data_IF_782303629894
#
_entry.id   IF_782303629894
#
_cell.length_a   1.000
_cell.length_b   1.000
_cell.length_c   1.000
_cell.angle_alpha   90.00
_cell.angle_beta   90.00
_cell.angle_gamma   90.00
#
_symmetry.space_group_name_H-M   'P 1'
#
loop_
_entity.id
_entity.type
_entity.pdbx_description
1 polymer ?
#
# COMPACT_ATOMS: atom_id res chain seq x y z
N UNK A 1 34.49 -19.27 -23.46
CA UNK A 1 33.26 -19.05 -22.57
C UNK A 1 33.68 -19.53 -20.98
N UNK A 2 34.50 -20.53 -21.07
CA UNK A 2 34.70 -21.38 -19.77
C UNK A 2 35.59 -20.33 -18.80
N UNK A 3 36.49 -19.76 -19.82
CA UNK A 3 37.71 -18.45 -18.99
C UNK A 3 36.63 -17.23 -18.39
N UNK A 4 35.54 -17.05 -18.66
CA UNK A 4 35.11 -15.97 -18.62
C UNK A 4 34.34 -16.19 -17.46
N UNK A 5 33.55 -17.34 -17.44
CA UNK A 5 33.38 -18.00 -15.96
C UNK A 5 34.07 -18.12 -14.82
N UNK A 6 35.41 -18.60 -15.06
CA UNK A 6 36.57 -18.56 -14.06
C UNK A 6 36.83 -17.37 -13.41
N UNK A 7 36.80 -16.23 -14.29
CA UNK A 7 37.20 -14.98 -14.10
C UNK A 7 36.09 -14.30 -13.18
N UNK A 8 35.02 -14.53 -13.31
CA UNK A 8 33.29 -14.39 -12.80
C UNK A 8 33.42 -14.49 -11.26
N UNK A 9 33.91 -16.18 -11.10
CA UNK A 9 33.67 -16.44 -10.34
C UNK A 9 35.03 -16.11 -9.31
N UNK A 10 36.15 -15.67 -9.46
CA UNK A 10 36.91 -15.64 -9.15
C UNK A 10 36.80 -13.93 -8.03
N UNK A 11 36.14 -13.06 -8.77
CA UNK A 11 35.54 -12.11 -8.46
C UNK A 11 34.63 -11.75 -7.58
N UNK A 12 33.71 -12.76 -7.46
CA UNK A 12 32.79 -12.86 -6.52
C UNK A 12 33.06 -13.48 -5.32
N UNK A 13 34.07 -14.37 -5.67
CA UNK A 13 34.67 -14.69 -4.59
C UNK A 13 35.35 -13.89 -3.86
N UNK A 14 36.30 -13.64 -4.45
CA UNK A 14 37.21 -11.99 -3.41
C UNK A 14 36.18 -11.07 -2.78
N UNK A 15 34.83 -10.91 -3.66
CA UNK A 15 34.21 -9.71 -3.08
C UNK A 15 33.53 -10.40 -1.88
N UNK A 16 33.26 -11.40 -1.71
CA UNK A 16 32.49 -11.94 -0.74
C UNK A 16 33.36 -12.69 0.79
N UNK A 17 34.66 -13.02 0.26
CA UNK A 17 35.82 -12.55 1.36
C UNK A 17 35.74 -11.52 1.88
N UNK A 18 36.18 -10.43 1.40
CA UNK A 18 36.11 -8.94 1.79
C UNK A 18 35.36 -8.53 2.49
N UNK A 19 34.04 -8.70 2.35
CA UNK A 19 32.76 -8.38 3.32
C UNK A 19 32.87 -9.28 4.37
N UNK A 20 33.22 -10.74 4.18
CA UNK A 20 33.51 -11.22 5.40
C UNK A 20 34.15 -10.55 6.79
N UNK A 21 35.58 -10.28 5.89
CA UNK A 21 36.66 -9.83 6.89
C UNK A 21 36.21 -8.12 7.91
N UNK A 22 35.45 -7.64 6.75
CA UNK A 22 35.37 -6.50 7.44
C UNK A 22 33.94 -6.81 8.57
N UNK A 23 33.36 -7.88 8.00
CA UNK A 23 32.20 -7.91 9.64
C UNK A 23 33.09 -8.95 10.59
N UNK A 24 34.31 -9.40 10.85
CA UNK A 24 34.72 -9.90 11.91
C UNK A 24 35.65 -8.73 12.84
N UNK A 25 35.81 -7.35 11.90
CA UNK A 25 36.31 -6.64 13.47
C UNK A 25 35.39 -5.67 13.87
N UNK A 26 33.99 -5.88 13.75
CA UNK A 26 33.62 -4.91 14.36
C UNK A 26 33.26 -5.71 15.80
N UNK A 27 34.15 -5.73 16.88
CA UNK A 27 34.10 -6.05 18.34
C UNK A 27 33.50 -4.38 18.80
N UNK A 28 32.55 -4.36 19.20
CA UNK A 28 32.29 -3.35 20.01
C UNK A 28 32.64 -3.32 21.44
N UNK A 29 33.67 -2.80 21.17
CA UNK A 29 34.65 -2.33 22.43
C UNK A 29 33.76 -1.20 23.22
N UNK A 30 32.89 -1.58 24.30
CA UNK A 30 32.24 -0.99 25.28
C UNK A 30 33.24 0.13 25.97
N UNK A 31 34.09 1.11 25.32
CA UNK A 31 35.04 2.45 25.48
C UNK A 31 33.85 3.01 26.35
N UNK A 32 34.36 2.63 27.95
CA UNK A 32 33.60 3.61 28.99
C UNK A 32 34.38 4.78 29.04
N UNK A 33 34.23 5.81 27.82
CA UNK A 33 34.69 7.01 27.90
C UNK A 33 33.96 8.27 29.58
N UNK A 34 34.70 7.78 30.50
CA UNK A 34 34.96 9.01 31.47
C UNK A 34 35.26 10.45 31.04
N UNK A 35 33.98 11.29 30.45
CA UNK A 35 34.13 12.71 30.49
C UNK A 35 34.07 13.51 31.11
N UNK A 36 35.44 13.90 31.54
CA UNK A 36 35.48 15.16 32.26
C UNK A 36 35.56 16.23 31.68
N UNK A 37 34.02 16.49 31.09
CA UNK A 37 33.69 17.21 30.07
C UNK A 37 32.39 17.58 30.08
N UNK A 38 32.08 18.48 29.11
CA UNK A 38 30.51 18.45 28.49
C UNK A 38 30.32 17.35 27.44
N UNK A 39 29.60 16.36 27.72
CA UNK A 39 29.66 15.21 26.60
C UNK A 39 29.22 15.94 25.04
N UNK A 40 29.73 15.30 23.89
CA UNK A 40 29.49 16.17 22.60
C UNK A 40 28.22 15.83 22.55
N UNK A 41 27.62 16.54 21.31
CA UNK A 41 26.55 16.63 20.90
C UNK A 41 26.29 15.45 20.22
N UNK A 42 25.06 14.92 20.84
CA UNK A 42 24.40 13.80 20.45
C UNK A 42 23.30 14.55 19.46
N UNK A 43 23.40 13.92 18.66
CA UNK A 43 21.72 14.40 17.58
C UNK A 43 20.76 13.10 17.77
N UNK A 44 19.82 13.78 18.68
CA UNK A 44 18.55 13.02 19.13
C UNK A 44 17.68 12.60 17.82
N UNK A 45 17.26 11.60 17.62
CA UNK A 45 16.21 11.90 16.46
C UNK A 45 14.96 12.21 17.47
N UNK A 46 14.10 13.23 17.11
CA UNK A 46 12.78 13.63 17.52
C UNK A 46 12.16 12.42 17.43
N UNK A 47 11.80 12.63 18.69
CA UNK A 47 10.50 11.14 19.22
C UNK A 47 9.04 11.67 18.43
N UNK A 48 8.53 11.90 17.36
CA UNK A 48 7.40 12.22 16.70
C UNK A 48 6.05 11.07 17.50
N UNK A 49 6.22 10.93 18.58
CA UNK A 49 5.04 10.56 19.14
C UNK A 49 3.82 11.41 19.39
N UNK A 50 3.04 12.22 19.07
CA UNK A 50 1.97 12.80 18.68
C UNK A 50 1.25 12.71 17.62
N UNK A 51 1.18 11.42 17.41
CA UNK A 51 -0.16 10.85 16.28
C UNK A 51 -1.40 10.41 16.98
N UNK A 52 -2.28 11.44 16.89
CA UNK A 52 -3.78 11.41 17.29
C UNK A 52 -4.02 10.18 15.81
N UNK A 53 -4.89 9.36 16.28
CA UNK A 53 -5.57 8.31 14.75
C UNK A 53 -6.09 8.84 13.70
N UNK A 54 -6.26 10.59 14.15
CA UNK A 54 -7.26 11.47 13.56
C UNK A 54 -5.81 11.87 11.84
N UNK A 55 -4.81 11.57 12.03
CA UNK A 55 -3.75 12.29 11.26
C UNK A 55 -3.15 11.05 10.98
N UNK A 56 -3.75 10.76 9.61
CA UNK A 56 -3.10 9.86 8.30
C UNK A 56 -1.63 10.04 8.00
N UNK A 57 -0.63 10.17 8.90
CA UNK A 57 0.25 10.49 8.67
C UNK A 57 1.36 9.41 9.77
N UNK A 58 2.55 9.14 8.76
CA UNK A 58 3.38 8.61 9.30
C UNK A 58 4.63 8.86 9.39
N UNK A 59 5.42 9.47 10.56
CA UNK A 59 7.22 10.37 10.93
C UNK A 59 8.02 9.32 10.43
N UNK A 60 8.46 10.22 9.84
CA UNK A 60 10.09 9.26 9.45
C UNK A 60 11.20 10.01 9.88
N UNK A 61 12.11 9.77 10.62
CA UNK A 61 12.82 10.76 11.29
C UNK A 61 14.35 9.89 11.59
N UNK A 62 15.68 10.32 10.91
CA UNK A 62 16.86 9.76 11.27
C UNK A 62 17.80 10.95 11.96
N UNK A 63 18.62 10.18 12.19
CA UNK A 63 19.79 11.35 13.17
C UNK A 63 21.26 10.35 12.75
N UNK A 64 21.78 11.17 12.72
CA UNK A 64 23.72 10.91 12.61
C UNK A 64 24.49 11.37 13.43
N UNK A 65 25.25 10.87 14.10
CA UNK A 65 26.40 11.49 15.25
C UNK A 65 28.18 11.27 14.93
N UNK A 66 28.47 11.98 14.62
CA UNK A 66 29.73 12.41 14.35
C UNK A 66 30.26 12.43 15.78
N UNK A 67 31.60 12.55 15.87
CA UNK A 67 32.92 13.26 16.69
C UNK A 67 32.78 14.74 17.28
N UNK A 68 32.52 15.33 15.88
CA UNK A 68 32.18 17.19 16.02
C UNK A 68 31.20 17.69 15.46
N UNK A 69 29.61 16.94 15.65
CA UNK A 69 29.01 17.29 14.80
C UNK A 69 27.93 16.28 14.73
N UNK A 70 26.34 16.60 14.74
CA UNK A 70 25.49 15.97 14.89
C UNK A 70 24.22 16.22 13.94
N UNK A 71 23.62 15.74 13.13
CA UNK A 71 22.16 15.93 12.35
C UNK A 71 21.49 15.43 12.28
N UNK A 72 20.34 15.73 12.52
CA UNK A 72 18.63 14.82 12.86
C UNK A 72 17.74 15.45 11.45
N UNK A 73 17.13 14.66 11.16
CA UNK A 73 15.80 15.69 10.37
C UNK A 73 14.70 14.34 10.48
N UNK A 74 13.80 14.80 10.01
CA UNK A 74 11.98 14.40 10.46
C UNK A 74 11.28 14.78 9.08
N UNK A 75 10.64 13.78 8.95
CA UNK A 75 9.73 13.96 7.78
C UNK A 75 8.47 13.44 8.07
N UNK A 76 7.31 13.90 6.92
CA UNK A 76 5.77 12.88 7.61
C UNK A 76 5.88 12.62 6.44
N UNK A 77 5.42 11.15 5.99
CA UNK A 77 4.75 10.53 5.03
C UNK A 77 2.84 10.40 5.39
N UNK A 78 2.02 10.52 4.01
CA UNK A 78 1.03 10.56 3.96
C UNK A 78 0.91 9.17 3.81
N UNK A 79 -0.29 8.76 4.64
CA UNK A 79 -0.73 7.11 4.58
C UNK A 79 -1.79 7.51 3.99
N UNK A 80 -1.93 6.88 2.51
CA UNK A 80 -3.18 6.76 1.66
C UNK A 80 -4.26 6.07 2.04
N UNK A 81 -3.62 4.98 2.51
CA UNK A 81 -4.68 4.02 3.25
C UNK A 81 -5.79 4.43 4.16
N UNK A 82 -5.04 5.27 5.05
CA UNK A 82 -5.56 5.51 6.09
C UNK A 82 -6.51 6.52 5.92
N UNK A 83 -6.29 7.22 5.00
CA UNK A 83 -6.72 8.79 4.49
C UNK A 83 -8.55 7.83 3.33
N UNK A 84 -8.21 7.24 2.74
CA UNK A 84 -9.27 6.24 2.46
C UNK A 84 -10.31 5.53 2.85
N UNK A 85 -9.81 4.62 4.43
CA UNK A 85 -10.54 4.33 5.43
C UNK A 85 -11.28 5.68 5.69
N UNK A 86 -10.61 6.47 6.11
CA UNK A 86 -11.78 7.47 7.27
C UNK A 86 -12.74 8.61 6.46
N UNK A 87 -12.10 8.40 4.97
CA UNK A 87 -13.31 9.07 3.81
C UNK A 87 -14.16 8.36 3.59
N UNK A 88 -14.26 6.79 3.81
CA UNK A 88 -15.02 6.03 3.48
C UNK A 88 -16.06 5.66 5.11
N UNK A 89 -15.54 5.77 6.04
CA UNK A 89 -16.14 6.08 7.31
C UNK A 89 -16.93 7.33 7.41
N UNK A 90 -16.77 8.16 7.06
CA UNK A 90 -17.57 9.44 6.55
C UNK A 90 -18.78 9.65 5.91
N UNK A 91 -18.25 8.95 4.96
CA UNK A 91 -19.74 8.71 3.98
C UNK A 91 -20.31 7.52 4.05
N UNK A 92 -20.12 7.17 4.90
CA UNK A 92 -21.30 5.44 6.03
C UNK A 92 -21.50 6.90 6.74
N UNK A 93 -21.12 7.18 7.69
CA UNK A 93 -21.98 7.95 8.83
C UNK A 93 -23.09 8.80 7.69
N UNK A 94 -22.28 9.89 7.24
CA UNK A 94 -23.57 11.00 5.84
C UNK A 94 -24.77 9.46 5.59
N UNK A 95 -24.81 8.71 5.55
CA UNK A 95 -25.34 7.79 4.85
C UNK A 95 -25.56 7.44 3.20
N UNK A 96 -23.88 7.78 2.81
CA UNK A 96 -23.68 7.70 1.18
C UNK A 96 -23.13 6.52 1.48
N UNK A 97 -23.61 5.19 1.83
CA UNK A 97 -23.36 3.83 1.85
C UNK A 97 -22.00 3.04 0.34
N UNK A 98 -23.45 3.73 -0.71
CA UNK A 98 -22.32 3.29 -2.13
C UNK A 98 -21.05 3.83 -2.59
N UNK A 99 -21.27 5.44 -2.34
CA UNK A 99 -20.14 5.80 -2.13
C UNK A 99 -19.19 5.57 -1.02
N UNK A 100 -19.24 5.25 0.28
CA UNK A 100 -18.12 4.40 0.92
C UNK A 100 -17.88 3.81 0.31
N UNK A 101 -18.23 2.37 -0.03
CA UNK A 101 -17.78 0.81 -0.98
C UNK A 101 -16.98 1.49 -2.14
N UNK A 102 -17.33 2.65 -2.81
CA UNK A 102 -16.63 3.13 -4.05
C UNK A 102 -15.52 3.42 -4.03
N UNK A 103 -15.38 4.16 -2.96
CA UNK A 103 -13.92 4.85 -2.13
C UNK A 103 -12.88 3.82 -1.83
N UNK A 104 -13.36 2.88 -0.98
CA UNK A 104 -13.06 0.95 -0.83
C UNK A 104 -12.31 0.41 -2.12
N UNK A 105 -13.08 0.48 -2.95
CA UNK A 105 -13.31 0.38 -4.14
C UNK A 105 -11.72 0.59 -4.96
N UNK A 106 -11.36 1.68 -4.43
CA UNK A 106 -9.91 2.15 -5.30
C UNK A 106 -8.58 1.39 -4.68
N UNK A 107 -9.15 0.44 -3.71
CA UNK A 107 -7.52 -0.52 -3.82
C UNK A 107 -7.68 -1.69 -4.13
N UNK A 108 -6.85 -2.25 -5.03
CA UNK A 108 -7.20 -3.17 -6.15
C UNK A 108 -7.27 -4.75 -5.18
N UNK A 109 -7.23 -4.43 -4.04
CA UNK A 109 -7.30 -5.53 -2.93
C UNK A 109 -8.74 -5.75 -2.36
N UNK A 110 -9.08 -4.13 -2.51
CA UNK A 110 -10.65 -4.43 -1.92
C UNK A 110 -11.35 -4.76 -3.37
N UNK A 111 -10.85 -4.29 -4.66
CA UNK A 111 -11.70 -4.51 -5.50
C UNK A 111 -11.88 -6.01 -5.66
N UNK A 112 -10.52 -6.98 -6.15
CA UNK A 112 -10.53 -8.37 -5.91
C UNK A 112 -11.65 -8.87 -5.06
N UNK A 113 -11.13 -8.42 -3.82
CA UNK A 113 -11.99 -9.07 -2.90
C UNK A 113 -13.58 -9.04 -3.04
N UNK A 114 -13.93 -8.03 -3.05
CA UNK A 114 -15.60 -7.75 -3.51
C UNK A 114 -16.17 -8.22 -4.91
N UNK A 115 -15.28 -8.70 -5.98
CA UNK A 115 -15.73 -9.45 -6.47
C UNK A 115 -15.75 -10.51 -6.50
N UNK A 116 -14.52 -11.62 -5.87
CA UNK A 116 -14.77 -12.30 -5.43
C UNK A 116 -16.10 -13.29 -4.46
N UNK A 117 -16.38 -12.36 -3.73
CA UNK A 117 -17.39 -12.55 -2.55
C UNK A 117 -18.53 -12.22 -3.70
N UNK A 118 -18.91 -12.02 -4.42
CA UNK A 118 -19.86 -11.95 -5.60
C UNK A 118 -20.85 -10.15 -5.15
N UNK A 119 -20.15 -9.47 -4.38
CA UNK A 119 -20.87 -8.37 -4.40
C UNK A 119 -19.41 -7.08 -5.01
N UNK A 120 -19.62 -6.84 -6.55
CA UNK A 120 -18.69 -6.34 -7.36
C UNK A 120 -19.46 -4.74 -6.41
N UNK A 121 -17.44 -4.10 -6.82
CA UNK A 121 -17.55 -2.58 -6.69
C UNK A 121 -18.65 -1.89 -7.62
N UNK A 122 -19.62 -0.82 -6.76
CA UNK A 122 -20.32 -0.48 -7.92
C UNK A 122 -19.51 0.82 -8.83
N UNK A 123 -19.84 0.98 -9.95
CA UNK A 123 -19.68 1.02 -11.71
C UNK A 123 -21.00 2.32 -11.98
N UNK A 124 -20.39 3.59 -12.26
CA UNK A 124 -21.43 4.33 -13.20
C UNK A 124 -23.22 4.35 -12.23
N UNK A 125 -23.22 4.53 -10.84
CA UNK A 125 -24.82 4.56 -10.71
C UNK A 125 -24.83 3.19 -10.49
N UNK A 126 -24.92 1.90 -11.05
CA UNK A 126 -24.94 0.50 -11.67
C UNK A 126 -24.34 -0.11 -9.93
N UNK A 127 -25.00 -0.85 -9.44
CA UNK A 127 -24.69 -1.86 -8.10
C UNK A 127 -25.15 -3.37 -8.88
N UNK A 128 -24.38 -4.77 -8.07
CA UNK A 128 -24.94 -6.23 -8.31
C UNK A 128 -23.92 -6.08 -9.63
N UNK A 129 -25.32 -7.11 -10.38
CA UNK A 129 -24.95 -7.85 -11.71
C UNK A 129 -24.38 -6.84 -12.41
N UNK A 130 -25.78 -5.95 -12.73
CA UNK A 130 -25.13 -4.34 -13.51
C UNK A 130 -24.00 -3.58 -14.02
N UNK A 131 -23.42 -3.71 -12.61
CA UNK A 131 -21.81 -3.02 -12.20
C UNK A 131 -20.96 -3.99 -12.85
N UNK A 132 -20.89 -5.70 -12.31
CA UNK A 132 -20.33 -6.89 -12.69
C UNK A 132 -20.28 -7.30 -13.97
N UNK A 133 -20.93 -6.47 -14.71
CA UNK A 133 -21.39 -6.51 -16.46
C UNK A 133 -20.41 -5.81 -16.95
N UNK A 134 -20.85 -4.31 -16.30
CA UNK A 134 -19.83 -3.25 -16.83
C UNK A 134 -18.35 -2.99 -16.13
N UNK A 135 -17.98 -3.94 -15.16
CA UNK A 135 -16.29 -3.82 -14.89
C UNK A 135 -15.97 -5.08 -15.96
N UNK A 136 -16.70 -6.00 -16.05
CA UNK A 136 -16.39 -7.30 -17.37
C UNK A 136 -15.87 -6.28 -18.11
N UNK A 137 -16.56 -5.20 -18.88
CA UNK A 137 -16.02 -4.91 -20.06
C UNK A 137 -15.43 -4.17 -20.48
N UNK A 138 -14.96 -3.43 -18.88
CA UNK A 138 -13.77 -2.92 -18.74
C UNK A 138 -12.57 -3.32 -18.41
N UNK A 139 -11.96 -4.20 -17.35
CA UNK A 139 -11.44 -4.59 -17.43
C UNK A 139 -11.59 -6.79 -17.21
N UNK A 140 -11.46 -6.76 -18.41
CA UNK A 140 -11.46 -8.48 -18.61
C UNK A 140 -10.60 -9.16 -18.42
N UNK A 141 -9.07 -8.55 -18.22
CA UNK A 141 -8.07 -9.40 -17.77
C UNK A 141 -8.30 -9.60 -15.77
N UNK A 142 -8.80 -8.67 -15.35
CA UNK A 142 -9.36 -9.00 -13.59
C UNK A 142 -10.38 -10.11 -13.62
N UNK A 143 -11.34 -10.33 -14.47
CA UNK A 143 -12.03 -11.30 -14.29
C UNK A 143 -11.76 -12.75 -14.64
N UNK A 144 -10.58 -12.22 -16.02
CA UNK A 144 -10.30 -14.04 -17.01
C UNK A 144 -8.93 -14.41 -15.44
N UNK A 145 -8.72 -13.28 -14.77
CA UNK A 145 -7.28 -13.84 -13.85
C UNK A 145 -8.38 -14.40 -12.45
N UNK A 146 -8.96 -13.85 -12.16
CA UNK A 146 -10.03 -14.14 -11.11
C UNK A 146 -10.84 -15.41 -11.51
N UNK A 147 -11.27 -15.64 -12.32
CA UNK A 147 -12.54 -16.68 -12.15
C UNK A 147 -12.06 -17.74 -14.15
N UNK A 148 -11.05 -17.25 -14.26
CA UNK A 148 -10.42 -18.27 -15.46
C UNK A 148 -10.79 -18.16 -16.62
N UNK A 149 -11.37 -18.76 -17.55
CA UNK A 149 -11.90 -18.59 -18.83
C UNK A 149 -13.32 -19.16 -19.09
N UNK A 150 -13.87 -20.04 -17.87
CA UNK A 150 -15.29 -20.28 -18.01
C UNK A 150 -16.06 -19.65 -17.29
N UNK A 151 -15.75 -18.16 -17.07
CA UNK A 151 -16.37 -16.95 -16.49
C UNK A 151 -17.86 -16.68 -18.12
N UNK A 152 -19.03 -16.98 -17.32
CA UNK A 152 -20.26 -16.81 -18.63
C UNK A 152 -20.66 -15.33 -17.42
N UNK A 153 -20.84 -14.53 -18.42
CA UNK A 153 -22.07 -13.25 -17.48
C UNK A 153 -23.43 -13.57 -17.65
N UNK A 154 -23.30 -12.99 -16.52
CA UNK A 154 -25.32 -13.47 -16.47
C UNK A 154 -25.77 -12.48 -17.47
N UNK A 155 -26.48 -12.66 -18.06
CA UNK A 155 -27.68 -12.31 -18.86
C UNK A 155 -28.54 -11.46 -18.25
N UNK A 156 -28.78 -9.72 -19.21
CA UNK A 156 -29.83 -9.10 -17.98
C UNK A 156 -31.12 -9.95 -17.45
N UNK A 157 -31.05 -9.38 -16.20
CA UNK A 157 -32.70 -9.92 -15.97
C UNK A 157 -33.73 -9.25 -16.73
N UNK A 158 -34.70 -9.91 -17.81
CA UNK A 158 -35.57 -9.32 -18.76
C UNK A 158 -36.04 -8.46 -17.85
N UNK A 159 -36.13 -7.23 -17.80
CA UNK A 159 -37.06 -6.32 -16.85
C UNK A 159 -38.18 -6.04 -17.98
N UNK A 160 -39.05 -6.60 -16.96
CA UNK A 160 -40.37 -6.34 -17.18
C UNK A 160 -40.84 -5.16 -18.19
N UNK A 161 -41.53 -5.37 -19.38
CA UNK A 161 -41.73 -4.36 -20.13
C UNK A 161 -43.26 -3.70 -19.44
N UNK A 162 -42.70 -2.51 -18.33
CA UNK A 162 -43.83 -2.02 -18.44
C UNK A 162 -44.41 -1.17 -19.40
N UNK A 163 -45.23 -2.08 -19.89
CA UNK A 163 -46.31 -1.27 -21.06
C UNK A 163 -46.64 -0.03 -20.62
N UNK A 164 -46.49 0.80 -20.78
CA UNK A 164 -47.07 1.95 -20.44
C UNK A 164 -48.69 2.26 -20.81
N UNK A 165 -49.14 2.15 -20.58
CA UNK A 165 -50.95 2.07 -21.30
C UNK A 165 -51.09 3.35 -21.96
N UNK A 166 -51.04 4.33 -22.55
CA UNK A 166 -51.34 5.31 -23.51
C UNK A 166 -52.77 5.92 -23.23
N UNK A 167 -53.84 5.43 -22.15
CA UNK A 167 -54.61 5.78 -22.15
C UNK A 167 -54.98 6.12 -20.78
N UNK A 168 -55.09 7.64 -20.54
CA UNK A 168 -55.82 8.81 -19.72
C UNK A 168 -55.81 9.79 -20.51
N UNK A 169 -57.16 9.98 -21.37
CA UNK A 169 -57.93 11.16 -21.61
C UNK A 169 -58.27 11.63 -20.22
#
# INVERSE_FOLDING_TARGET
MQSLRNLVALLVGMSIGILLALAMDAKADTTTINYKGQPPPSAISPSMSAFSQDVCAVPVSGAVSGTLFGVSGGSVLKDENCERIKLAKTLNDLGLKVSAVAILCQDQRVFDAMLQSGSPCPLNGSIGDAAKRGWYELRPETFRKLYGNTFTIPLPAEEPIITTNPTRK
#
